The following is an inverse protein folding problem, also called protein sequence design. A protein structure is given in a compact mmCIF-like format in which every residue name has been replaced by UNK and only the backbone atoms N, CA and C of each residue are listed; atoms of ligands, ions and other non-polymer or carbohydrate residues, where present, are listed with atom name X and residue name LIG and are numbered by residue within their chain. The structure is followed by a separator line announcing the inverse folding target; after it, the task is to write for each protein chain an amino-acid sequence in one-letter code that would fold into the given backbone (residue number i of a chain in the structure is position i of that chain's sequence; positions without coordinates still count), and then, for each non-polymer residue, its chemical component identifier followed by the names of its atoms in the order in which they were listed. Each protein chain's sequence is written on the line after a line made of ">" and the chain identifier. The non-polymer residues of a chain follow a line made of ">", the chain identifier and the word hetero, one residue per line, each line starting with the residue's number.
data_IF_743277150301
#
_entry.id   IF_743277150301
#
_cell.length_a   1.000
_cell.length_b   1.000
_cell.length_c   1.000
_cell.angle_alpha   90.00
_cell.angle_beta   90.00
_cell.angle_gamma   90.00
#
_symmetry.space_group_name_H-M   'P 1'
#
loop_
_entity.id
_entity.type
_entity.pdbx_description
1 polymer ?
#
# COMPACT_ATOMS: atom_id res chain seq x y z
N UNK A 1 -8.59 22.04 7.61
CA UNK A 1 -8.04 21.22 6.85
C UNK A 1 -6.99 20.17 8.09
N UNK A 2 -6.82 19.10 8.27
CA UNK A 2 -5.83 18.48 9.40
C UNK A 2 -3.90 18.43 9.11
N UNK A 3 -3.33 18.79 9.66
CA UNK A 3 -1.94 18.81 9.46
C UNK A 3 -1.08 17.65 9.23
N UNK A 4 -2.34 16.47 9.70
CA UNK A 4 -1.89 14.98 9.16
C UNK A 4 -2.14 14.71 7.50
N UNK A 5 -2.63 15.33 6.89
CA UNK A 5 -2.79 15.49 5.28
C UNK A 5 -1.78 16.01 4.40
N UNK A 6 -0.53 16.66 5.05
CA UNK A 6 0.23 16.97 4.56
C UNK A 6 1.57 16.57 4.80
N UNK A 7 1.63 15.74 5.88
CA UNK A 7 3.07 14.54 6.53
C UNK A 7 3.26 13.78 5.12
N UNK A 8 4.14 13.74 4.73
CA UNK A 8 4.67 12.83 3.57
C UNK A 8 4.61 11.24 4.31
N UNK A 9 3.91 9.93 3.01
CA UNK A 9 4.19 8.71 3.98
C UNK A 9 4.96 7.92 3.44
N UNK A 10 6.07 7.60 4.05
CA UNK A 10 6.98 6.58 3.04
C UNK A 10 6.19 4.87 3.25
N UNK A 11 5.89 4.43 2.05
CA UNK A 11 5.91 3.00 1.63
C UNK A 11 6.88 2.31 1.19
N UNK A 12 6.93 0.70 2.07
CA UNK A 12 7.78 -0.45 1.91
C UNK A 12 6.71 -1.37 1.23
N UNK A 13 7.48 -1.75 0.30
CA UNK A 13 6.37 -2.70 0.08
C UNK A 13 7.57 -4.77 0.01
N UNK A 14 7.47 -5.38 0.72
CA UNK A 14 7.94 -6.60 0.64
C UNK A 14 7.67 -7.37 -0.60
N UNK A 15 8.26 -8.43 -1.27
CA UNK A 15 7.72 -8.77 -2.04
C UNK A 15 8.49 -10.26 -2.35
N UNK A 16 8.07 -11.43 -2.81
CA UNK A 16 9.27 -12.28 -3.86
C UNK A 16 8.52 -12.61 -4.87
N UNK A 17 9.12 -13.30 -5.99
CA UNK A 17 9.17 -13.09 -7.42
C UNK A 17 9.53 -14.67 -7.46
N UNK A 18 9.35 -15.42 -9.16
CA UNK A 18 9.99 -16.13 -10.21
C UNK A 18 11.30 -15.43 -9.82
N UNK A 19 12.03 -16.72 -9.96
CA UNK A 19 13.80 -15.93 -10.80
C UNK A 19 13.73 -15.63 -12.39
N UNK A 20 14.91 -15.13 -12.72
CA UNK A 20 15.05 -14.64 -13.82
C UNK A 20 15.20 -16.11 -14.92
N UNK A 21 14.30 -15.46 -16.01
CA UNK A 21 14.16 -17.03 -17.16
C UNK A 21 14.47 -15.94 -18.28
N UNK A 22 14.80 -16.60 -19.73
CA UNK A 22 14.93 -15.98 -21.08
C UNK A 22 14.43 -14.84 -21.32
N UNK A 23 12.89 -15.00 -20.77
CA UNK A 23 12.02 -13.42 -20.95
C UNK A 23 12.11 -12.18 -19.33
N UNK A 24 13.48 -12.81 -18.76
CA UNK A 24 13.72 -11.30 -17.79
C UNK A 24 13.05 -11.74 -16.40
N UNK A 25 12.80 -10.72 -15.51
CA UNK A 25 12.77 -10.95 -14.16
C UNK A 25 11.14 -10.35 -14.89
N UNK A 26 10.40 -10.22 -13.79
CA UNK A 26 8.83 -10.03 -13.65
C UNK A 26 8.88 -8.19 -13.63
N UNK A 27 8.00 -7.84 -14.63
CA UNK A 27 7.76 -6.16 -14.33
C UNK A 27 7.03 -5.42 -13.81
N UNK A 28 6.58 -4.68 -12.50
CA UNK A 28 5.70 -4.03 -12.16
C UNK A 28 5.71 -2.69 -11.49
N UNK A 29 4.64 -2.18 -11.55
CA UNK A 29 4.57 -0.67 -11.48
C UNK A 29 3.83 -0.52 -10.09
N UNK A 30 3.93 0.50 -9.56
CA UNK A 30 2.84 0.78 -7.93
C UNK A 30 2.30 2.25 -8.54
N UNK A 31 1.33 2.24 -8.34
CA UNK A 31 0.19 3.21 -8.57
C UNK A 31 -0.25 4.16 -7.05
N UNK A 32 -0.10 5.32 -6.97
CA UNK A 32 -0.62 5.90 -5.55
C UNK A 32 -1.86 7.03 -6.08
N UNK A 33 -2.97 6.18 -5.78
CA UNK A 33 -4.26 7.51 -6.46
C UNK A 33 -4.47 7.11 -8.02
N UNK A 34 -4.05 6.11 -8.34
CA UNK A 34 -4.33 6.04 -10.03
C UNK A 34 -2.53 6.69 -10.71
N UNK A 35 -1.79 7.76 -9.98
CA UNK A 35 -0.36 8.18 -10.26
C UNK A 35 0.74 7.31 -10.70
N UNK A 36 1.62 6.78 -11.26
CA UNK A 36 2.36 6.37 -11.00
C UNK A 36 3.62 6.70 -10.55
N UNK A 37 3.52 5.96 -9.75
CA UNK A 37 4.82 6.55 -7.98
C UNK A 37 5.92 5.90 -8.23
N UNK A 38 5.84 4.12 -8.85
CA UNK A 38 7.22 3.57 -8.98
C UNK A 38 7.06 2.59 -10.22
N UNK A 39 8.30 2.37 -10.88
CA UNK A 39 8.51 1.26 -11.70
C UNK A 39 9.37 0.52 -11.84
N UNK A 40 9.50 -0.55 -11.39
CA UNK A 40 10.75 -2.05 -11.23
C UNK A 40 10.71 -3.07 -12.09
N UNK A 41 11.66 -3.35 -12.01
CA UNK A 41 12.12 -4.83 -12.04
C UNK A 41 11.91 -5.43 -10.97
N UNK A 42 11.33 -6.79 -10.89
CA UNK A 42 11.60 -7.59 -9.21
C UNK A 42 12.94 -8.68 -9.60
N UNK A 43 13.97 -7.82 -9.11
CA UNK A 43 15.03 -8.59 -9.28
C UNK A 43 15.41 -8.75 -7.35
N UNK A 44 14.78 -7.77 -6.66
CA UNK A 44 14.98 -7.69 -5.44
C UNK A 44 14.46 -8.04 -4.58
N UNK A 45 14.05 -8.10 -3.20
CA UNK A 45 13.00 -8.20 -2.28
C UNK A 45 12.04 -7.45 -1.70
N UNK A 46 12.28 -5.77 -1.83
CA UNK A 46 11.63 -4.74 -1.38
C UNK A 46 11.80 -3.39 -2.43
N UNK A 47 10.73 -2.81 -2.21
CA UNK A 47 10.86 -1.04 -3.02
C UNK A 47 9.95 -0.69 -1.32
N UNK A 48 11.18 0.85 -1.82
CA UNK A 48 10.77 2.10 -0.83
C UNK A 48 10.10 3.40 -1.84
N UNK A 49 8.86 3.85 -1.74
CA UNK A 49 8.98 5.29 -1.79
C UNK A 49 8.06 6.00 -1.43
N UNK A 50 7.89 7.16 -1.25
CA UNK A 50 7.13 8.39 -1.04
C UNK A 50 6.20 8.81 -1.73
N UNK A 51 5.02 9.07 -1.06
CA UNK A 51 3.55 9.43 -1.56
C UNK A 51 3.41 10.58 -0.65
N UNK A 52 2.28 11.43 -1.37
CA UNK A 52 1.48 12.85 -0.08
C UNK A 52 0.10 12.12 -0.13
N UNK A 53 -0.19 11.75 0.98
CA UNK A 53 -1.78 11.42 1.37
C UNK A 53 -2.96 12.71 0.70
N UNK A 54 -3.78 12.05 0.47
CA UNK A 54 -5.07 13.05 -0.04
C UNK A 54 -5.40 13.56 0.95
N UNK A 55 -6.21 14.60 0.94
CA UNK A 55 -6.84 15.70 2.35
C UNK A 55 -7.93 14.68 2.78
N UNK A 56 -8.66 14.26 2.19
CA UNK A 56 -9.80 13.56 2.19
C UNK A 56 -10.15 12.57 1.47
N UNK A 57 -11.33 11.81 1.70
CA UNK A 57 -11.59 10.42 0.96
C UNK A 57 -10.71 9.57 1.24
N UNK A 58 -10.70 8.41 0.39
CA UNK A 58 -10.24 6.89 -0.08
C UNK A 58 -8.64 7.15 -0.83
N UNK A 59 -7.67 6.93 -0.42
CA UNK A 59 -6.37 6.94 -1.20
C UNK A 59 -6.27 5.00 -1.74
N UNK A 60 -5.84 5.10 -2.85
CA UNK A 60 -5.37 3.81 -3.34
C UNK A 60 -4.11 3.54 -3.55
N UNK A 61 -3.50 2.32 -3.15
CA UNK A 61 -2.55 1.77 -3.34
C UNK A 61 -2.68 0.51 -4.29
N UNK A 62 -2.12 0.44 -5.42
CA UNK A 62 -2.27 -0.27 -6.65
C UNK A 62 -0.68 -0.80 -6.98
N UNK A 63 -0.48 -1.89 -7.31
CA UNK A 63 0.70 -2.27 -7.63
C UNK A 63 0.10 -3.81 -8.58
N UNK A 64 0.63 -3.45 -9.38
CA UNK A 64 0.56 -3.98 -10.69
C UNK A 64 1.87 -4.74 -11.47
N UNK A 65 1.76 -6.21 -11.95
CA UNK A 65 2.52 -6.83 -12.62
C UNK A 65 2.22 -6.80 -13.86
N UNK A 66 2.64 -6.52 -15.07
CA UNK A 66 2.55 -6.22 -16.44
C UNK A 66 4.03 -6.82 -17.46
N UNK A 67 3.17 -6.84 -18.72
CA UNK A 67 4.23 -7.33 -19.82
C UNK A 67 5.09 -8.85 -19.70
N UNK A 68 4.10 -9.55 -19.02
CA UNK A 68 4.31 -11.28 -19.40
C UNK A 68 3.27 -11.31 -20.26
N UNK A 69 3.80 -12.27 -21.09
CA UNK A 69 3.47 -13.09 -22.19
C UNK A 69 2.98 -14.27 -21.68
N UNK A 70 1.72 -14.35 -21.99
CA UNK A 70 0.59 -15.46 -21.13
C UNK A 70 0.99 -16.93 -22.00
N UNK A 71 1.28 -16.65 -23.37
CA UNK A 71 1.52 -17.79 -24.03
C UNK A 71 2.84 -19.03 -23.71
N UNK A 72 3.60 -18.23 -23.09
CA UNK A 72 5.49 -18.39 -22.75
C UNK A 72 5.50 -18.57 -21.73
N UNK A 73 4.98 -17.97 -20.76
CA UNK A 73 5.95 -17.25 -19.49
C UNK A 73 5.32 -17.59 -18.44
N UNK A 74 4.78 -18.88 -18.34
CA UNK A 74 3.58 -19.27 -17.27
C UNK A 74 4.26 -19.22 -15.80
N UNK A 75 5.25 -19.58 -15.73
CA UNK A 75 5.82 -19.47 -14.04
C UNK A 75 6.61 -17.90 -13.92
N UNK A 76 6.17 -16.82 -14.62
CA UNK A 76 6.74 -15.74 -14.17
C UNK A 76 5.15 -14.99 -12.87
N UNK A 77 5.98 -15.03 -12.30
CA UNK A 77 5.10 -14.29 -11.24
C UNK A 77 5.50 -13.09 -10.39
N UNK A 78 5.24 -12.44 -9.01
CA UNK A 78 5.34 -11.32 -8.30
C UNK A 78 3.90 -12.12 -7.09
N UNK A 79 4.17 -11.58 -6.02
CA UNK A 79 3.63 -12.01 -5.11
C UNK A 79 4.46 -11.19 -3.44
N UNK A 80 3.36 -10.57 -2.79
CA UNK A 80 3.46 -9.36 -2.26
C UNK A 80 3.27 -9.86 -1.00
N UNK A 81 4.59 -9.73 0.51
CA UNK A 81 4.58 -10.27 1.39
C UNK A 81 4.47 -9.69 2.53
N UNK A 82 4.30 -8.18 3.08
CA UNK A 82 3.99 -7.08 3.27
C UNK A 82 4.54 -5.89 3.36
N UNK A 83 3.77 -4.81 3.75
CA UNK A 83 3.35 -3.59 3.15
C UNK A 83 3.80 -2.49 4.68
N UNK A 84 4.20 -1.44 4.71
CA UNK A 84 5.07 -0.83 5.50
C UNK A 84 4.53 0.87 5.78
N UNK A 85 3.49 1.27 6.45
CA UNK A 85 3.87 2.58 6.39
C UNK A 85 4.22 3.24 7.15
N UNK A 86 4.97 4.33 6.98
CA UNK A 86 5.96 5.02 8.17
C UNK A 86 6.70 3.83 8.83
N UNK A 87 7.05 2.94 8.44
CA UNK A 87 7.41 1.53 9.68
C UNK A 87 6.37 0.85 10.32
N UNK A 88 5.31 1.34 10.16
CA UNK A 88 4.49 0.47 10.69
C UNK A 88 4.19 -0.76 9.85
N UNK A 89 3.89 -1.81 10.37
CA UNK A 89 3.54 -3.04 9.75
C UNK A 89 2.13 -3.29 9.75
N UNK A 90 1.41 -3.39 7.96
CA UNK A 90 0.09 -3.53 7.71
C UNK A 90 -0.24 -5.35 7.59
N UNK A 91 0.55 -6.02 8.73
CA UNK A 91 -0.27 -7.73 8.69
C UNK A 91 -1.24 -8.03 8.42
N UNK A 92 -2.52 -7.67 8.46
CA UNK A 92 -3.60 -8.43 8.77
C UNK A 92 -4.19 -7.32 7.73
N UNK A 93 -4.37 -5.66 7.72
CA UNK A 93 -4.75 -5.00 6.03
C UNK A 93 -4.13 -5.33 5.35
N UNK A 94 -3.03 -6.01 4.67
CA UNK A 94 -2.41 -6.32 3.35
C UNK A 94 -3.81 -7.35 2.71
N UNK A 95 -4.07 -8.27 3.73
CA UNK A 95 -5.18 -9.29 3.22
C UNK A 95 -6.68 -8.39 2.49
N UNK A 96 -6.93 -7.12 3.42
CA UNK A 96 -8.05 -6.31 2.59
C UNK A 96 -7.76 -5.71 1.61
N UNK A 97 -7.36 -7.01 0.30
CA UNK A 97 -7.52 -6.63 -0.95
C UNK A 97 -7.88 -6.94 -1.65
N UNK A 98 -8.86 -6.75 -2.80
CA UNK A 98 -8.96 -7.37 -4.29
C UNK A 98 -8.05 -7.38 -5.56
N UNK A 99 -7.96 -8.42 -6.17
CA UNK A 99 -7.06 -8.41 -7.26
C UNK A 99 -7.79 -8.78 -8.23
N UNK A 100 -7.15 -8.00 -9.73
CA UNK A 100 -7.64 -8.23 -10.96
C UNK A 100 -7.28 -8.71 -11.62
N UNK A 101 -6.55 -9.97 -12.08
CA UNK A 101 -6.01 -10.50 -12.81
C UNK A 101 -6.37 -9.86 -14.75
N UNK A 102 -5.98 -9.87 -15.62
CA UNK A 102 -5.56 -10.05 -16.77
C UNK A 102 -5.62 -11.41 -17.48
N UNK A 103 -6.58 -12.05 -17.25
CA UNK A 103 -6.58 -13.61 -17.56
C UNK A 103 -5.94 -13.42 -19.28
N UNK A 104 -6.15 -14.79 -19.88
CA UNK A 104 -5.97 -14.90 -21.32
C UNK A 104 -7.29 -14.97 -21.56
N UNK A 105 -7.22 -14.75 -22.89
CA UNK A 105 -8.49 -14.65 -23.96
C UNK A 105 -9.61 -15.80 -24.19
N UNK A 106 -8.88 -17.16 -23.71
CA UNK A 106 -9.67 -18.38 -23.35
C UNK A 106 -9.94 -18.50 -21.79
N UNK A 107 -9.76 -17.98 -21.18
CA UNK A 107 -10.31 -17.69 -19.65
C UNK A 107 -11.22 -16.83 -19.40
N UNK A 108 -12.31 -17.48 -18.44
CA UNK A 108 -13.26 -16.40 -17.63
C UNK A 108 -12.62 -15.33 -16.81
N UNK A 109 -12.76 -13.73 -17.34
CA UNK A 109 -12.39 -13.03 -16.19
C UNK A 109 -12.95 -13.22 -14.86
N UNK A 110 -12.16 -12.86 -13.51
CA UNK A 110 -12.23 -13.43 -12.10
C UNK A 110 -11.90 -12.14 -11.38
N UNK A 111 -12.08 -11.87 -10.03
CA UNK A 111 -11.54 -10.90 -8.94
C UNK A 111 -11.50 -11.52 -7.70
N UNK A 112 -10.73 -11.65 -7.33
CA UNK A 112 -9.80 -12.44 -5.58
C UNK A 112 -9.77 -11.59 -4.55
N UNK A 113 -10.69 -11.96 -3.72
CA UNK A 113 -10.09 -10.82 -1.92
C UNK A 113 -9.04 -11.73 -1.79
N UNK A 114 -8.28 -11.01 -1.71
CA UNK A 114 -7.12 -11.05 -0.38
C UNK A 114 -6.11 -12.54 -0.74
N UNK A 115 -6.13 -12.25 -2.52
CA UNK A 115 -5.12 -12.83 -2.81
C UNK A 115 -3.40 -12.19 -3.59
N UNK A 116 -2.80 -12.02 -2.96
CA UNK A 116 -1.60 -11.91 -3.16
C UNK A 116 -0.31 -12.09 -3.73
N UNK A 117 -0.78 -12.85 -4.21
CA UNK A 117 0.25 -13.49 -5.36
C UNK A 117 -0.56 -13.30 -7.29
N UNK A 118 0.45 -12.78 -7.60
CA UNK A 118 0.28 -12.50 -9.61
C UNK A 118 0.84 -13.42 -10.12
N UNK A 119 0.32 -14.48 -10.33
CA UNK A 119 0.54 -14.93 -11.66
C UNK A 119 0.16 -14.66 -13.11
N UNK A 120 -0.53 -13.78 -12.86
CA UNK A 120 -0.90 -13.25 -14.10
C UNK A 120 -0.44 -11.88 -14.50
N UNK A 121 -0.70 -11.29 -15.44
CA UNK A 121 -0.77 -9.50 -15.54
C UNK A 121 -2.05 -9.28 -15.01
N UNK A 122 -1.95 -7.91 -14.52
CA UNK A 122 -3.40 -7.31 -13.59
C UNK A 122 -2.39 -6.76 -12.35
N UNK A 123 -3.21 -6.64 -11.47
CA UNK A 123 -2.99 -5.83 -10.27
C UNK A 123 -3.76 -6.06 -8.99
N UNK A 124 -2.98 -5.43 -7.67
CA UNK A 124 -3.75 -5.44 -6.35
C UNK A 124 -4.19 -4.57 -6.20
N UNK A 125 -5.22 -3.95 -5.41
CA UNK A 125 -5.71 -2.62 -4.97
C UNK A 125 -6.00 -2.54 -3.35
N UNK A 126 -5.28 -1.98 -2.59
CA UNK A 126 -5.63 -2.01 -1.13
C UNK A 126 -6.49 -0.30 -1.11
N UNK A 127 -7.31 -0.15 -0.46
CA UNK A 127 -8.06 1.13 0.27
C UNK A 127 -7.61 1.51 1.65
N UNK A 128 -7.13 2.78 1.62
CA UNK A 128 -7.05 3.29 2.71
C UNK A 128 -7.78 4.95 2.94
N UNK A 129 -8.59 4.92 4.33
CA UNK A 129 -9.08 5.85 4.64
C UNK A 129 -8.61 7.13 5.12
N UNK A 130 -8.32 8.50 4.39
CA UNK A 130 -8.04 9.69 5.02
C UNK A 130 -8.73 9.99 6.24
N UNK A 131 -7.48 10.24 7.37
CA UNK A 131 -6.23 10.51 7.31
C UNK A 131 -5.57 9.08 7.32
N UNK A 132 -4.80 8.72 6.70
CA UNK A 132 -4.17 7.44 6.58
C UNK A 132 -4.05 6.41 7.70
N UNK A 133 -2.93 7.93 8.88
CA UNK A 133 -2.59 6.98 10.51
C UNK A 133 -3.83 6.76 10.92
N UNK A 134 -4.81 7.09 10.92
CA UNK A 134 -5.91 6.73 11.94
C UNK A 134 -6.62 6.02 11.65
N UNK A 135 -6.67 5.45 9.90
CA UNK A 135 -7.23 4.13 9.54
C UNK A 135 -6.61 3.38 9.71
N UNK A 136 -5.29 3.16 9.71
CA UNK A 136 -4.30 2.01 9.97
C UNK A 136 -4.23 2.29 11.68
N UNK A 137 -4.36 2.76 12.48
CA UNK A 137 -4.61 2.39 13.52
C UNK A 137 -5.65 1.78 14.47
N UNK A 138 -6.65 2.51 13.61
CA UNK A 138 -8.21 1.78 13.77
C UNK A 138 -8.05 0.28 13.52
N UNK A 139 -7.19 -0.14 12.40
CA UNK A 139 -7.64 -1.18 11.57
C UNK A 139 -6.93 -2.34 12.44
N UNK A 140 -5.77 -1.76 13.04
CA UNK A 140 -4.80 -2.80 13.25
C UNK A 140 -5.15 -3.00 15.16
N UNK A 141 -6.09 -2.26 15.61
CA UNK A 141 -6.94 -2.59 16.94
C UNK A 141 -5.83 -2.01 18.00
N UNK A 142 -5.13 -0.78 17.61
CA UNK A 142 -4.00 -0.54 18.81
C UNK A 142 -4.92 0.57 19.27
N UNK A 143 -5.46 -0.63 20.96
CA UNK A 143 -6.04 0.34 22.04
C UNK A 143 -4.22 1.51 22.53
N UNK A 144 -4.44 2.77 22.47
CA UNK A 144 -3.50 3.49 23.04
C UNK A 144 -3.02 3.32 24.66
N UNK A 145 -2.17 2.33 24.62
CA UNK A 145 -1.52 2.56 25.63
C UNK A 145 -0.16 3.33 25.71
N UNK A 146 -0.27 4.93 25.89
CA UNK A 146 0.86 5.49 25.89
C UNK A 146 1.95 4.91 26.41
N UNK A 147 3.28 4.87 25.07
CA UNK A 147 4.33 4.37 25.99
C UNK A 147 5.29 5.90 26.52
N UNK A 148 5.60 5.35 27.46
CA UNK A 148 6.66 6.44 28.78
C UNK A 148 7.88 6.22 27.65
N UNK A 149 8.17 8.07 26.97
CA UNK A 149 8.90 8.33 26.13
C UNK A 149 8.76 8.64 25.05
N UNK A 150 7.16 8.80 24.45
CA UNK A 150 6.34 9.74 23.62
C UNK A 150 5.92 11.23 24.09
N UNK A 151 6.72 11.55 25.75
CA UNK A 151 6.31 13.08 26.06
C UNK A 151 6.15 14.42 25.00
N UNK A 152 6.59 14.41 23.72
CA UNK A 152 6.60 15.16 22.97
C UNK A 152 5.33 15.50 22.43
N UNK A 153 3.84 14.34 22.72
CA UNK A 153 2.73 14.88 22.21
C UNK A 153 1.98 15.47 23.36
N UNK A 154 2.37 15.75 25.16
CA UNK A 154 1.17 16.23 25.85
C UNK A 154 1.27 17.63 25.33
N UNK A 155 2.70 18.03 24.77
CA UNK A 155 2.41 19.95 24.86
C UNK A 155 2.05 19.72 23.60
N UNK A 156 2.23 19.32 22.18
CA UNK A 156 1.25 19.20 21.09
C UNK A 156 0.15 18.96 21.02
N UNK A 157 -0.53 18.18 22.01
CA UNK A 157 -1.93 17.95 22.46
C UNK A 157 -2.54 18.80 23.38
N UNK A 158 -1.66 19.46 24.23
CA UNK A 158 -2.34 20.64 24.71
C UNK A 158 -2.25 21.78 23.93
N UNK A 159 -1.39 22.26 23.05
CA UNK A 159 -1.36 23.02 22.01
C UNK A 159 -2.73 22.72 20.91
N UNK A 160 -3.15 21.80 20.60
CA UNK A 160 -3.55 21.09 20.05
C UNK A 160 -5.81 21.60 20.51
N UNK A 161 -5.27 20.71 21.39
CA UNK A 161 -6.59 21.45 22.70
C UNK A 161 -6.73 22.42 22.79
N UNK A 162 -6.28 23.54 23.04
CA UNK A 162 -6.24 24.77 23.04
C UNK A 162 -6.68 25.42 22.16
N UNK A 163 -6.22 25.06 20.73
CA UNK A 163 -6.55 25.97 19.31
C UNK A 163 -8.07 25.38 19.16
N UNK A 164 -8.25 24.24 20.09
CA UNK A 164 -10.05 24.13 19.12
C UNK A 164 -11.18 24.40 20.43
N UNK A 165 -10.28 25.28 21.74
CA UNK A 165 -11.29 25.25 22.51
C UNK A 165 -11.52 26.84 22.36
N UNK A 166 -10.60 27.69 21.28
CA UNK A 166 -10.62 28.88 21.37
C UNK A 166 -11.59 29.22 19.76
N UNK A 167 -12.03 28.05 19.03
CA UNK A 167 -12.90 28.37 17.98
C UNK A 167 -14.23 28.00 18.67
N UNK A 168 -14.54 29.07 18.75
CA UNK A 168 -15.63 29.29 19.08
C UNK A 168 -16.40 30.56 18.48
N UNK A 169 -17.37 30.31 17.50
CA UNK A 169 -17.78 31.33 16.61
C UNK A 169 -16.85 32.78 16.02
#
# INVERSE_FOLDING_TARGET
>A
MSVLNKIPITLKISYTHSGRKDGGWPLCRILWDAVQVANFKADGQEIEFTVLPKPEGTSTLIVEHYGKNVYTEHDKFIEVKGIWVNNIDLKNIIWESMQYPIVAPWDKPFQQAGNLYMGHNGHIVWRFENPILLDIQRRLGVKQQAQEGQESTRTVLKEIKEYFANETD
#
